data_IF_581341165114
#
_entry.id   IF_581341165114
#
_cell.length_a   1.000
_cell.length_b   1.000
_cell.length_c   1.000
_cell.angle_alpha   90.00
_cell.angle_beta   90.00
_cell.angle_gamma   90.00
#
_symmetry.space_group_name_H-M   'P 1'
#
loop_
_entity.id
_entity.type
_entity.pdbx_description
1 polymer ?
#
# COMPACT_ATOMS: atom_id res chain seq x y z
N UNK A 1 -23.78 -6.02 -1.01
CA UNK A 1 -22.65 -5.50 -1.05
C UNK A 1 -22.30 -6.88 0.04
N UNK A 2 -22.99 -6.88 1.74
CA UNK A 2 -23.05 -7.69 2.53
C UNK A 2 -22.48 -9.10 2.11
N UNK A 3 -23.76 -9.68 1.43
CA UNK A 3 -23.67 -11.31 0.76
C UNK A 3 -22.16 -11.80 -0.11
N UNK A 4 -22.29 -10.34 -1.19
CA UNK A 4 -20.98 -10.42 -2.14
C UNK A 4 -19.71 -10.71 -1.15
N UNK A 5 -19.41 -9.51 -0.07
CA UNK A 5 -18.55 -9.71 0.72
C UNK A 5 -18.37 -10.78 1.50
N UNK A 6 -19.31 -11.77 2.13
CA UNK A 6 -19.27 -12.50 2.64
C UNK A 6 -19.34 -13.95 1.87
N UNK A 7 -19.42 -13.89 0.46
CA UNK A 7 -18.90 -15.14 -0.30
C UNK A 7 -17.53 -14.75 -0.51
N UNK A 8 -16.59 -13.86 -0.44
CA UNK A 8 -15.40 -13.65 -0.31
C UNK A 8 -14.85 -14.06 0.65
N UNK A 9 -15.32 -13.70 1.70
CA UNK A 9 -15.13 -14.09 3.14
C UNK A 9 -14.88 -15.64 2.98
N UNK A 10 -16.29 -16.59 2.46
CA UNK A 10 -16.34 -17.56 2.99
C UNK A 10 -15.34 -18.38 2.12
N UNK A 11 -15.23 -17.88 0.72
CA UNK A 11 -14.15 -18.66 -0.59
C UNK A 11 -12.67 -18.50 0.13
N UNK A 12 -12.40 -17.69 0.68
CA UNK A 12 -11.14 -17.18 1.24
C UNK A 12 -10.86 -18.70 2.32
N UNK A 13 -11.80 -18.60 3.38
CA UNK A 13 -12.12 -19.45 4.67
C UNK A 13 -12.23 -21.50 4.00
N UNK A 14 -12.67 -21.17 2.92
CA UNK A 14 -12.33 -22.52 2.35
C UNK A 14 -11.34 -23.29 1.81
N UNK A 15 -10.69 -22.13 1.05
CA UNK A 15 -9.55 -22.22 0.09
C UNK A 15 -8.00 -23.04 1.09
N UNK A 16 -8.00 -22.97 1.71
CA UNK A 16 -6.68 -23.58 3.02
C UNK A 16 -7.77 -23.63 4.40
N UNK A 17 -7.49 -25.05 4.97
CA UNK A 17 -7.82 -25.50 6.66
C UNK A 17 -7.34 -24.80 8.02
N UNK A 18 -6.18 -23.60 7.42
CA UNK A 18 -5.53 -23.16 8.01
C UNK A 18 -6.53 -21.91 8.50
N UNK A 19 -6.97 -21.55 7.73
CA UNK A 19 -7.88 -20.12 7.54
C UNK A 19 -8.72 -19.94 8.31
N UNK A 20 -9.53 -18.93 8.82
CA UNK A 20 -9.95 -18.68 9.92
C UNK A 20 -10.07 -17.42 10.02
N UNK A 21 -11.56 -16.69 10.93
CA UNK A 21 -11.68 -15.81 11.29
C UNK A 21 -10.73 -15.11 12.05
N UNK A 22 -9.84 -15.61 13.10
CA UNK A 22 -9.02 -14.61 13.81
C UNK A 22 -7.69 -14.53 13.06
N UNK A 23 -7.28 -15.30 11.67
CA UNK A 23 -6.25 -15.27 11.06
C UNK A 23 -6.75 -14.06 10.09
N UNK A 24 -7.67 -14.00 9.74
CA UNK A 24 -8.38 -12.89 8.97
C UNK A 24 -8.45 -11.45 9.65
N UNK A 25 -8.57 -11.43 10.53
CA UNK A 25 -8.79 -10.43 11.64
C UNK A 25 -7.06 -9.72 11.64
N UNK A 26 -6.32 -10.48 11.69
CA UNK A 26 -4.93 -10.48 12.00
C UNK A 26 -4.44 -9.70 10.62
N UNK A 27 -4.13 -10.56 9.87
CA UNK A 27 -4.17 -10.10 8.28
C UNK A 27 -4.16 -8.79 7.49
N UNK A 28 -6.10 -8.78 7.86
CA UNK A 28 -6.61 -7.38 7.55
C UNK A 28 -6.49 -6.14 8.42
N UNK A 29 -5.89 -6.42 9.79
CA UNK A 29 -6.11 -5.84 10.61
C UNK A 29 -7.31 -5.18 11.21
N UNK A 30 -8.40 -5.54 10.96
CA UNK A 30 -9.85 -5.97 11.15
C UNK A 30 -9.97 -6.18 12.68
N UNK A 31 -10.56 -5.68 14.01
CA UNK A 31 -11.42 -6.24 15.27
C UNK A 31 -11.82 -7.49 14.69
N UNK A 32 -11.45 -8.47 15.37
CA UNK A 32 -12.18 -9.61 15.52
C UNK A 32 -13.86 -9.69 15.37
N UNK A 33 -14.06 -8.48 16.52
CA UNK A 33 -15.40 -8.43 16.80
C UNK A 33 -16.56 -7.55 15.80
N UNK A 34 -15.13 -6.56 14.95
CA UNK A 34 -16.00 -5.86 13.75
C UNK A 34 -16.35 -7.13 12.93
N UNK A 35 -14.83 -7.84 12.10
CA UNK A 35 -15.20 -8.74 11.65
C UNK A 35 -16.25 -10.10 11.69
N UNK A 36 -16.41 -10.48 13.14
CA UNK A 36 -17.53 -11.60 12.85
C UNK A 36 -18.79 -10.52 12.71
N UNK A 37 -18.73 -9.35 12.87
CA UNK A 37 -20.26 -9.07 12.72
C UNK A 37 -20.71 -8.35 11.06
N UNK A 38 -19.35 -8.08 10.59
CA UNK A 38 -19.69 -8.00 9.26
C UNK A 38 -19.64 -9.40 8.23
N UNK A 39 -19.20 -10.75 8.97
CA UNK A 39 -19.23 -11.68 8.36
C UNK A 39 -20.96 -12.42 9.07
N UNK A 40 -20.92 -12.09 9.81
CA UNK A 40 -22.49 -12.46 9.73
C UNK A 40 -23.85 -11.32 9.81
N UNK A 41 -23.30 -10.36 8.75
CA UNK A 41 -24.34 -9.67 8.30
C UNK A 41 -24.64 -8.78 9.23
N UNK A 42 -24.49 -8.71 10.49
CA UNK A 42 -25.34 -8.06 11.46
C UNK A 42 -24.93 -6.29 11.75
N UNK A 43 -23.94 -5.77 10.33
CA UNK A 43 -24.00 -4.12 10.36
C UNK A 43 -23.18 -4.20 9.08
N UNK A 44 -23.61 -3.08 8.41
CA UNK A 44 -22.72 -2.77 6.88
C UNK A 44 -21.31 -2.42 7.80
N UNK A 45 -20.65 -2.98 6.87
CA UNK A 45 -18.70 -2.41 7.13
C UNK A 45 -18.45 -0.73 6.45
N UNK A 46 -17.67 0.00 6.92
CA UNK A 46 -17.39 1.41 6.41
C UNK A 46 -16.70 1.10 5.20
N UNK A 47 -16.19 1.88 4.15
CA UNK A 47 -15.46 1.38 3.21
C UNK A 47 -14.28 0.77 3.65
N UNK A 48 -13.42 1.68 4.58
CA UNK A 48 -12.03 1.46 5.19
C UNK A 48 -11.97 -0.16 5.70
N UNK A 49 -13.50 -0.57 6.15
CA UNK A 49 -13.34 -1.85 6.71
C UNK A 49 -13.49 -2.82 5.30
N UNK A 50 -14.25 -2.71 4.54
CA UNK A 50 -13.74 -3.33 3.24
C UNK A 50 -12.48 -3.13 2.46
N UNK A 51 -11.83 -2.48 2.17
CA UNK A 51 -10.97 -2.51 1.73
C UNK A 51 -9.87 -3.24 2.39
N UNK A 52 -9.59 -3.03 3.29
CA UNK A 52 -9.23 -3.83 4.55
C UNK A 52 -9.23 -5.13 3.95
N UNK A 53 -10.49 -5.38 4.43
CA UNK A 53 -10.86 -6.99 4.01
C UNK A 53 -10.52 -7.23 2.38
N UNK A 54 -11.07 -6.70 1.83
CA UNK A 54 -10.43 -7.01 0.00
C UNK A 54 -8.94 -7.16 0.25
N UNK A 55 -7.91 -6.09 0.21
CA UNK A 55 -6.92 -6.77 0.39
C UNK A 55 -6.05 -7.91 0.49
N UNK A 56 -6.94 -8.84 1.20
CA UNK A 56 -6.70 -10.41 1.94
C UNK A 56 -7.50 -11.18 1.15
N UNK A 57 -8.99 -11.29 1.43
CA UNK A 57 -9.75 -11.87 0.63
C UNK A 57 -10.00 -12.17 -0.72
N UNK A 58 -9.38 -11.18 -1.94
CA UNK A 58 -10.20 -10.62 -2.68
C UNK A 58 -8.77 -9.67 -3.66
N UNK A 59 -7.34 -9.90 -3.47
CA UNK A 59 -6.21 -9.55 -4.06
C UNK A 59 -6.67 -8.80 -5.90
N UNK A 60 -6.26 -7.53 -6.36
CA UNK A 60 -6.44 -7.79 -7.29
C UNK A 60 -7.91 -7.25 -8.18
N UNK A 61 -8.22 -8.39 -9.33
CA UNK A 61 -9.48 -7.62 -10.16
C UNK A 61 -10.96 -8.15 -9.78
N UNK A 62 -10.80 -8.93 -8.55
CA UNK A 62 -11.59 -9.09 -7.57
C UNK A 62 -11.93 -8.40 -7.05
N UNK A 63 -11.01 -7.19 -6.31
CA UNK A 63 -11.21 -6.16 -5.61
C UNK A 63 -11.80 -5.09 -6.05
N UNK A 64 -11.57 -4.98 -7.24
CA UNK A 64 -11.83 -4.13 -8.18
C UNK A 64 -13.25 -3.90 -8.47
N UNK A 65 -13.80 -5.58 -8.63
CA UNK A 65 -14.87 -5.99 -9.35
C UNK A 65 -15.61 -5.22 -8.30
N UNK A 66 -15.42 -5.74 -7.17
CA UNK A 66 -16.50 -5.68 -5.68
C UNK A 66 -16.64 -3.62 -5.82
N UNK A 67 -15.51 -3.01 -5.55
CA UNK A 67 -15.18 -1.79 -5.58
C UNK A 67 -16.37 -1.17 -6.50
N UNK A 68 -15.76 -0.94 -8.00
CA UNK A 68 -16.55 -0.85 -9.23
C UNK A 68 -18.29 -1.03 -8.98
N UNK A 69 -19.06 -2.08 -8.20
CA UNK A 69 -20.48 -2.73 -7.61
C UNK A 69 -20.86 -1.87 -6.53
N UNK A 70 -20.01 -1.65 -5.69
CA UNK A 70 -20.65 -1.61 -4.50
C UNK A 70 -20.00 0.21 -4.05
N UNK A 71 -18.84 0.41 -4.53
CA UNK A 71 -18.22 1.71 -4.40
C UNK A 71 -18.16 2.50 -5.47
N UNK A 72 -18.36 2.82 -6.65
CA UNK A 72 -18.41 3.14 -7.81
C UNK A 72 -17.28 4.37 -8.26
N UNK A 73 -17.32 5.27 -7.01
CA UNK A 73 -16.40 6.74 -7.18
C UNK A 73 -15.42 6.66 -6.75
N UNK A 74 -14.78 4.97 -5.54
CA UNK A 74 -13.54 4.53 -5.35
C UNK A 74 -13.16 3.68 -6.09
N UNK A 75 -13.92 2.81 -6.89
CA UNK A 75 -14.20 1.74 -7.81
C UNK A 75 -13.17 2.55 -8.95
N UNK A 76 -14.17 3.36 -9.38
CA UNK A 76 -13.40 4.23 -10.53
C UNK A 76 -12.03 5.11 -10.39
N UNK A 77 -11.78 5.58 -8.86
CA UNK A 77 -10.20 5.96 -8.74
C UNK A 77 -9.02 4.51 -8.97
N UNK A 78 -9.50 3.33 -8.12
CA UNK A 78 -8.45 2.06 -8.13
C UNK A 78 -8.47 2.13 -9.14
N UNK A 79 -9.33 1.99 -9.99
CA UNK A 79 -9.16 1.53 -11.70
C UNK A 79 -8.27 2.10 -12.20
N UNK A 80 -8.08 3.95 -12.08
CA UNK A 80 -7.48 4.69 -12.72
C UNK A 80 -5.89 4.23 -12.34
N UNK A 81 -5.87 3.84 -11.11
CA UNK A 81 -4.25 3.82 -10.70
C UNK A 81 -3.87 2.24 -11.27
N UNK A 82 -4.42 1.20 -11.42
CA UNK A 82 -4.43 0.02 -11.96
C UNK A 82 -4.62 -0.01 -13.33
N UNK A 83 -5.23 0.69 -14.30
CA UNK A 83 -5.60 0.40 -15.67
C UNK A 83 -4.41 1.16 -16.16
N UNK A 84 -3.31 0.32 -16.65
CA UNK A 84 -2.01 0.82 -17.61
C UNK A 84 -0.70 -0.02 -17.28
N UNK A 85 -0.38 -0.70 -15.86
CA UNK A 85 0.45 -1.28 -15.60
C UNK A 85 0.22 -2.36 -15.09
N UNK A 86 1.15 -3.50 -14.96
CA UNK A 86 1.34 -4.56 -15.01
C UNK A 86 1.53 -4.76 -12.94
N UNK A 87 -0.19 -3.82 -12.18
CA UNK A 87 0.41 -3.31 -11.03
C UNK A 87 0.38 -4.70 -10.25
N UNK A 88 1.29 -5.42 -9.22
CA UNK A 88 0.77 -6.75 -8.44
C UNK A 88 0.42 -5.59 -7.18
N UNK A 89 -0.83 -6.66 -6.14
CA UNK A 89 -0.94 -6.82 -4.92
C UNK A 89 -0.38 -7.94 -3.74
N UNK A 90 0.89 -7.28 -3.05
CA UNK A 90 1.62 -7.85 -2.34
C UNK A 90 -0.04 -9.07 -1.06
N UNK A 91 0.74 -10.06 -0.98
CA UNK A 91 0.18 -10.90 -0.15
C UNK A 91 0.02 -10.29 1.35
N UNK A 92 -1.38 -10.65 2.16
CA UNK A 92 -1.06 -10.67 3.14
C UNK A 92 -0.22 -10.29 4.29
N UNK A 93 0.47 -11.32 4.05
CA UNK A 93 1.99 -11.76 5.14
C UNK A 93 2.89 -10.94 4.91
N UNK A 94 3.30 -9.83 3.58
CA UNK A 94 4.14 -8.55 2.93
C UNK A 94 3.48 -7.69 3.58
N UNK A 95 2.21 -7.45 3.67
CA UNK A 95 1.35 -6.62 4.42
C UNK A 95 1.92 -6.15 5.65
N UNK A 96 1.87 -7.43 6.65
CA UNK A 96 2.39 -6.94 7.80
C UNK A 96 3.95 -6.49 7.77
N UNK A 97 4.81 -6.91 6.99
CA UNK A 97 6.05 -6.49 6.80
C UNK A 97 6.06 -5.20 6.46
N UNK A 98 5.06 -4.62 5.12
CA UNK A 98 5.44 -3.17 4.80
C UNK A 98 4.51 -1.97 6.50
N UNK A 99 3.75 -2.67 7.12
CA UNK A 99 3.87 -1.82 8.44
C UNK A 99 5.11 -1.90 9.40
N UNK A 100 5.92 -2.55 9.40
CA UNK A 100 7.25 -2.29 10.00
C UNK A 100 8.10 -1.33 9.32
N UNK A 101 8.69 -0.46 9.96
CA UNK A 101 9.71 1.08 9.95
C UNK A 101 10.74 0.11 8.89
N UNK A 102 11.40 -0.29 9.12
CA UNK A 102 12.60 -1.21 8.52
C UNK A 102 12.59 -2.06 7.73
N UNK A 103 11.27 -2.85 7.74
CA UNK A 103 11.35 -3.89 6.69
C UNK A 103 10.42 -3.06 5.15
N UNK A 104 10.06 -2.30 5.59
CA UNK A 104 9.47 -1.36 4.35
C UNK A 104 10.77 -0.39 3.54
N UNK A 105 11.23 -0.17 4.15
CA UNK A 105 13.31 0.73 3.64
C UNK A 105 13.53 -0.82 3.36
N UNK A 106 13.73 -1.62 3.73
CA UNK A 106 14.24 -2.98 3.07
C UNK A 106 13.42 -3.11 1.53
N UNK A 107 12.58 -3.17 1.76
CA UNK A 107 11.70 -3.51 0.97
C UNK A 107 11.46 -2.69 -0.52
N UNK A 108 11.66 -1.19 0.00
CA UNK A 108 11.75 -0.09 -1.15
C UNK A 108 13.31 -0.38 -1.65
N UNK A 109 14.35 -0.14 -0.49
CA UNK A 109 15.79 -0.39 -1.11
C UNK A 109 15.93 -1.46 -2.30
N UNK A 110 15.54 -2.57 -2.08
CA UNK A 110 15.43 -3.77 -2.63
C UNK A 110 14.40 -3.70 -4.29
N UNK A 111 13.88 -2.99 -3.75
CA UNK A 111 12.85 -2.14 -5.38
C UNK A 111 13.75 -2.16 -6.25
N UNK A 112 13.83 -2.37 -7.68
CA UNK A 112 14.28 -1.59 -8.75
C UNK A 112 15.33 -1.92 -9.28
N UNK A 113 16.66 -1.78 -9.19
CA UNK A 113 18.08 -2.65 -9.18
C UNK A 113 18.45 -3.23 -7.95
N UNK A 114 17.46 -3.12 -7.17
CA UNK A 114 17.92 -3.97 -5.70
C UNK A 114 19.31 -3.58 -4.89
N UNK A 115 19.04 -3.76 -3.93
CA UNK A 115 20.03 -3.38 -3.14
C UNK A 115 21.03 -4.70 -2.60
N UNK A 116 21.85 -4.54 -1.30
CA UNK A 116 22.85 -5.49 -1.15
C UNK A 116 23.11 -5.82 0.67
N UNK A 117 23.25 -6.54 1.21
CA UNK A 117 23.37 -7.02 2.17
C UNK A 117 24.04 -6.13 3.04
N UNK A 118 25.26 -5.19 2.53
CA UNK A 118 26.21 -4.99 3.03
C UNK A 118 25.40 -3.85 3.45
N UNK A 119 24.92 -2.73 2.51
CA UNK A 119 23.99 -1.47 2.62
C UNK A 119 22.74 -1.49 3.88
N UNK A 120 22.67 -2.97 3.93
CA UNK A 120 21.24 -2.90 4.89
C UNK A 120 21.96 -3.09 5.95
N UNK A 121 22.82 -4.10 6.50
CA UNK A 121 23.53 -3.52 7.54
C UNK A 121 24.12 -2.29 8.20
N UNK A 122 24.55 -1.54 7.47
CA UNK A 122 25.09 -0.24 7.11
C UNK A 122 24.50 0.36 7.70
N UNK A 123 23.09 0.48 7.33
CA UNK A 123 21.97 1.18 7.20
C UNK A 123 21.43 0.84 8.70
N UNK A 124 20.98 -0.37 9.12
CA UNK A 124 20.09 -0.84 10.08
C UNK A 124 20.85 -1.44 10.93
N UNK A 125 21.81 -2.10 10.93
CA UNK A 125 22.29 -3.22 11.86
C UNK A 125 22.08 -3.99 11.67
N UNK A 126 21.77 -4.87 12.85
CA UNK A 126 21.96 -6.22 13.16
C UNK A 126 20.20 -6.43 13.51
N UNK A 127 19.32 -5.57 13.49
CA UNK A 127 18.40 -5.77 13.53
C UNK A 127 17.83 -5.78 11.91
N UNK A 128 18.34 -5.00 11.20
CA UNK A 128 17.86 -4.92 9.85
C UNK A 128 18.61 -6.33 9.15
N UNK A 129 19.26 -6.85 9.68
CA UNK A 129 19.68 -7.74 9.02
C UNK A 129 19.25 -9.15 9.56
N UNK A 130 18.44 -9.32 10.76
CA UNK A 130 17.35 -9.93 10.92
C UNK A 130 16.03 -10.06 10.17
N UNK A 131 15.61 -8.66 9.92
CA UNK A 131 14.00 -7.92 9.38
C UNK A 131 14.68 -8.67 7.43
N UNK A 132 15.78 -8.73 7.25
CA UNK A 132 16.34 -8.85 5.47
C UNK A 132 15.78 -10.62 5.78
N UNK A 133 16.78 -11.37 6.77
CA UNK A 133 16.39 -12.71 6.62
C UNK A 133 15.11 -13.23 6.63
N UNK A 134 14.37 -12.34 7.56
CA UNK A 134 12.83 -13.06 7.53
C UNK A 134 12.21 -12.51 6.19
N UNK A 135 12.65 -11.67 5.48
CA UNK A 135 12.37 -11.05 4.22
C UNK A 135 12.51 -12.20 3.37
N UNK A 136 13.48 -12.61 3.30
CA UNK A 136 13.72 -13.64 2.61
C UNK A 136 13.48 -15.28 2.67
N UNK A 137 13.14 -15.44 4.15
CA UNK A 137 12.27 -16.90 4.19
C UNK A 137 10.95 -16.58 3.84
N UNK A 138 10.29 -15.62 3.72
CA UNK A 138 8.72 -15.55 3.04
C UNK A 138 9.01 -15.19 1.74
N UNK A 139 10.22 -15.34 1.56
CA UNK A 139 9.97 -14.89 -0.30
C UNK A 139 9.53 -14.05 -0.57
N UNK A 140 9.67 -12.65 -0.22
CA UNK A 140 9.53 -11.50 -0.43
C UNK A 140 10.61 -10.62 -1.00
N UNK A 141 11.88 -10.95 -0.96
CA UNK A 141 13.27 -11.02 -1.18
C UNK A 141 14.05 -11.82 -1.78
N UNK A 142 14.31 -11.87 -2.92
CA UNK A 142 15.48 -12.97 -3.44
C UNK A 142 16.83 -12.46 -3.96
N UNK A 143 17.77 -13.06 -4.22
CA UNK A 143 18.96 -12.72 -4.17
C UNK A 143 19.65 -13.36 -5.82
N UNK A 144 20.02 -12.00 -6.21
CA UNK A 144 20.34 -12.60 -7.38
C UNK A 144 21.67 -11.79 -7.68
N UNK A 145 23.02 -11.89 -8.38
CA UNK A 145 24.10 -11.85 -8.53
C UNK A 145 24.83 -10.50 -7.48
N UNK A 146 24.35 -11.10 -6.28
CA UNK A 146 25.02 -11.06 -4.59
C UNK A 146 23.99 -9.42 -4.76
N UNK A 147 22.90 -9.09 -4.92
CA UNK A 147 21.90 -8.03 -5.19
C UNK A 147 20.39 -8.52 -4.56
N UNK A 148 19.78 -7.68 -3.83
CA UNK A 148 18.32 -8.37 -3.39
C UNK A 148 17.70 -7.91 -3.81
N UNK A 149 16.67 -8.26 -4.28
CA UNK A 149 15.69 -7.93 -5.40
C UNK A 149 14.04 -8.23 -4.63
N UNK A 150 13.25 -7.14 -4.70
CA UNK A 150 11.75 -6.85 -4.31
C UNK A 150 11.01 -7.98 -5.11
N UNK A 151 10.26 -9.19 -4.81
CA UNK A 151 9.71 -10.63 -6.00
C UNK A 151 8.50 -9.23 -6.61
N UNK A 152 8.15 -8.44 -5.51
CA UNK A 152 6.63 -7.76 -6.61
C UNK A 152 7.16 -6.93 -7.48
N UNK A 153 6.96 -6.25 -9.09
CA UNK A 153 7.14 -5.16 -9.53
C UNK A 153 5.96 -4.59 -9.27
N UNK A 154 6.20 -3.10 -9.49
CA UNK A 154 4.90 -1.87 -9.46
C UNK A 154 3.91 -2.15 -8.51
N UNK A 155 4.56 -2.63 -7.30
CA UNK A 155 3.20 -3.20 -6.87
C UNK A 155 2.10 -1.72 -6.09
N UNK A 156 0.98 -2.07 -5.41
CA UNK A 156 0.46 -0.97 -4.74
C UNK A 156 -0.51 -1.47 -3.95
N UNK A 157 -0.70 -1.03 -2.86
CA UNK A 157 -1.59 -0.90 -1.90
C UNK A 157 -2.65 -0.52 -1.85
N UNK A 158 -3.84 -1.15 -1.19
CA UNK A 158 -5.79 -0.49 -1.39
C UNK A 158 -5.96 -0.46 0.12
N UNK A 159 -5.24 -0.68 1.14
CA UNK A 159 -5.89 -0.38 2.57
C UNK A 159 -5.41 0.98 3.02
N UNK A 160 -6.26 1.97 2.86
CA UNK A 160 -6.01 3.06 3.49
C UNK A 160 -4.97 3.56 5.08
N UNK A 161 -5.52 1.99 5.95
CA UNK A 161 -4.27 2.21 7.33
C UNK A 161 -2.54 1.81 6.46
N UNK A 162 -2.69 1.27 6.00
CA UNK A 162 -1.06 0.50 5.87
C UNK A 162 -0.46 2.00 4.88
N UNK A 163 -1.77 2.52 4.10
CA UNK A 163 -0.96 3.85 2.98
C UNK A 163 -0.97 4.80 4.32
N UNK A 164 -0.82 5.36 5.11
CA UNK A 164 -0.78 6.08 6.08
C UNK A 164 0.08 5.92 7.03
N UNK A 165 0.28 4.55 7.56
CA UNK A 165 1.61 3.75 8.07
C UNK A 165 2.98 4.16 7.48
N UNK A 166 2.86 3.89 5.94
CA UNK A 166 3.82 3.92 5.18
C UNK A 166 4.29 5.52 4.95
N UNK A 167 3.40 6.54 4.63
CA UNK A 167 3.68 7.98 4.81
C UNK A 167 4.34 8.19 5.94
N UNK A 168 3.89 7.63 7.79
CA UNK A 168 4.69 7.40 8.45
C UNK A 168 6.32 7.39 8.17
N UNK A 169 6.47 6.42 7.91
CA UNK A 169 7.52 5.61 7.49
C UNK A 169 8.49 6.92 6.71
N UNK A 170 7.72 7.00 6.01
CA UNK A 170 8.60 7.99 4.59
C UNK A 170 9.36 9.18 5.71
N UNK A 171 8.27 9.93 6.35
CA UNK A 171 8.34 10.98 7.14
C UNK A 171 9.42 10.41 8.09
N UNK A 172 9.57 9.66 8.77
CA UNK A 172 10.61 9.00 9.56
C UNK A 172 12.02 8.84 8.84
N UNK A 173 11.99 8.43 7.65
CA UNK A 173 12.89 8.06 6.91
C UNK A 173 14.20 9.21 6.39
N UNK A 174 12.51 10.41 6.26
CA UNK A 174 13.45 11.97 5.61
C UNK A 174 14.48 12.40 6.18
N UNK A 175 15.44 12.47 5.40
CA UNK A 175 16.94 13.36 5.64
C UNK A 175 16.60 14.76 5.14
N UNK A 176 16.34 15.52 6.41
CA UNK A 176 16.81 16.92 6.35
C UNK A 176 17.84 17.87 5.50
N UNK A 177 19.12 16.93 5.69
CA UNK A 177 20.55 17.21 5.09
C UNK A 177 20.19 16.74 3.10
N UNK A 178 19.03 16.55 3.11
CA UNK A 178 19.34 16.62 1.74
C UNK A 178 18.24 17.51 0.62
N UNK A 179 17.81 18.29 1.88
CA UNK A 179 16.92 19.08 1.41
C UNK A 179 17.54 20.03 0.12
N UNK A 180 17.11 20.06 -0.90
CA UNK A 180 17.60 21.11 -1.89
C UNK A 180 18.27 20.02 -3.02
N UNK A 181 18.55 19.13 -2.82
CA UNK A 181 18.43 18.13 -3.65
C UNK A 181 17.55 17.90 -4.58
N UNK A 182 18.05 17.21 -6.16
CA UNK A 182 16.74 17.25 -6.71
C UNK A 182 15.98 15.92 -6.50
N UNK A 183 14.46 15.85 -6.60
CA UNK A 183 13.51 15.22 -5.98
C UNK A 183 13.41 15.04 -4.51
N UNK A 184 14.09 15.78 -3.54
CA UNK A 184 14.01 15.76 -1.89
C UNK A 184 12.96 17.03 -2.05
N UNK A 185 12.18 16.84 -1.44
CA UNK A 185 11.22 18.03 -1.01
C UNK A 185 10.40 17.65 0.03
N UNK A 186 10.41 18.92 1.07
CA UNK A 186 8.74 18.74 2.31
C UNK A 186 8.29 19.51 1.82
N UNK A 187 7.18 19.82 2.42
CA UNK A 187 6.01 21.25 1.43
C UNK A 187 4.51 20.67 2.72
N UNK A 188 4.08 21.89 2.89
CA UNK A 188 3.14 22.16 3.64
C UNK A 188 2.09 23.29 3.15
N UNK A 189 0.63 23.41 2.50
CA UNK A 189 0.10 24.44 2.00
C UNK A 189 -1.30 23.86 3.12
N UNK A 190 -1.65 25.20 3.69
CA UNK A 190 -2.88 25.24 4.39
C UNK A 190 -3.20 26.82 3.83
N UNK A 191 -4.82 26.37 2.95
CA UNK A 191 -5.68 27.54 2.91
C UNK A 191 -6.93 27.39 2.46
N UNK A 192 -7.96 28.41 2.66
CA UNK A 192 -9.39 28.23 2.32
C UNK A 192 -9.30 28.02 0.51
N UNK A 193 -9.97 26.87 -0.04
CA UNK A 193 -10.68 27.24 -1.40
C UNK A 193 -12.01 27.19 -1.96
N UNK A 194 -12.69 28.34 -2.54
CA UNK A 194 -13.59 27.86 -2.98
C UNK A 194 -13.93 26.88 -4.07
N UNK A 195 -15.28 26.42 -4.58
CA UNK A 195 -15.72 25.35 -5.46
C UNK A 195 -14.58 25.32 -6.36
N UNK A 196 -14.57 26.44 -7.16
CA UNK A 196 -13.75 26.41 -8.64
C UNK A 196 -12.24 26.20 -7.91
N UNK A 197 -11.78 26.69 -7.14
CA UNK A 197 -10.06 26.18 -6.35
C UNK A 197 -10.16 24.70 -6.39
N UNK A 198 -11.59 23.86 -5.57
CA UNK A 198 -10.95 22.70 -5.46
C UNK A 198 -10.97 22.24 -6.47
N UNK A 199 -12.05 22.19 -7.52
CA UNK A 199 -12.42 21.30 -8.65
C UNK A 199 -10.62 21.74 -9.67
N UNK A 200 -10.05 22.43 -9.83
CA UNK A 200 -9.02 22.87 -10.30
C UNK A 200 -7.89 22.33 -9.75
N UNK A 201 -8.17 22.10 -8.21
CA UNK A 201 -6.62 21.50 -7.00
C UNK A 201 -7.12 19.35 -7.75
N UNK A 202 -8.34 19.28 -7.59
CA UNK A 202 -8.33 18.00 -7.67
C UNK A 202 -8.24 17.32 -9.37
N UNK A 203 -8.16 18.50 -10.36
CA UNK A 203 -7.61 17.84 -11.68
C UNK A 203 -6.30 18.04 -11.74
N UNK A 204 -5.67 19.29 -11.10
CA UNK A 204 -4.07 19.06 -10.92
C UNK A 204 -3.22 18.32 -9.96
N UNK A 205 -3.91 17.37 -8.70
CA UNK A 205 -3.84 16.01 -8.34
C UNK A 205 -3.81 14.97 -9.40
N UNK A 206 -5.02 14.76 -9.80
CA UNK A 206 -5.05 13.86 -10.62
C UNK A 206 -4.08 13.75 -12.11
N UNK A 207 -3.60 14.73 -12.76
CA UNK A 207 -2.52 14.70 -13.96
C UNK A 207 -1.40 14.61 -13.41
N UNK A 208 -1.00 15.48 -11.97
CA UNK A 208 0.07 14.85 -11.37
C UNK A 208 0.58 13.13 -11.11
N UNK A 209 -0.73 12.31 -10.48
CA UNK A 209 -0.32 11.31 -10.19
C UNK A 209 -0.51 10.34 -11.51
N UNK A 210 -1.33 10.62 -12.65
CA UNK A 210 -0.88 10.06 -14.01
C UNK A 210 0.64 10.46 -15.06
N UNK A 211 0.83 11.54 -14.42
CA UNK A 211 2.45 11.60 -15.09
C UNK A 211 3.67 11.05 -14.08
N UNK A 212 3.12 10.79 -12.93
CA UNK A 212 4.18 10.48 -11.86
C UNK A 212 4.61 8.83 -12.05
N UNK A 213 3.00 8.09 -12.17
CA UNK A 213 3.50 6.95 -12.68
C UNK A 213 4.04 6.65 -13.52
N UNK A 214 3.94 7.27 -15.10
CA UNK A 214 4.61 7.17 -15.80
C UNK A 214 5.56 7.27 -16.02
N UNK A 215 6.37 8.01 -15.38
CA UNK A 215 7.76 8.61 -14.56
C UNK A 215 8.66 6.66 -14.45
N UNK A 216 7.73 6.44 -12.97
CA UNK A 216 7.85 5.39 -12.26
C UNK A 216 8.37 4.04 -13.13
N UNK A 217 6.97 4.06 -14.22
CA UNK A 217 7.60 3.04 -15.49
C UNK A 217 8.55 3.38 -16.54
N UNK A 218 8.55 4.23 -17.02
CA UNK A 218 9.64 4.57 -18.04
C UNK A 218 10.84 4.87 -17.65
N UNK A 219 10.94 5.48 -16.77
CA UNK A 219 12.11 5.81 -16.72
C UNK A 219 12.98 4.91 -14.94
N UNK A 220 12.93 3.96 -15.42
CA UNK A 220 13.54 2.97 -13.99
C UNK A 220 14.98 2.91 -13.83
N UNK A 221 15.43 3.40 -12.97
CA UNK A 221 17.27 3.32 -12.28
C UNK A 221 17.43 2.90 -11.24
N UNK A 222 18.60 3.37 -10.93
CA UNK A 222 19.44 2.84 -9.75
C UNK A 222 18.95 3.81 -8.41
N UNK A 223 18.12 5.40 -8.63
CA UNK A 223 17.52 5.93 -7.95
C UNK A 223 16.82 5.27 -6.94
N UNK A 224 17.00 5.50 -5.48
CA UNK A 224 15.00 4.55 -5.06
C UNK A 224 14.79 6.01 -4.61
N UNK A 225 13.29 6.23 -5.07
CA UNK A 225 13.09 7.82 -4.48
C UNK A 225 11.61 6.76 -3.38
N UNK A 226 11.38 7.77 -2.01
CA UNK A 226 10.48 7.95 -1.79
C UNK A 226 9.56 8.47 -1.36
N UNK A 227 8.46 9.05 -2.50
CA UNK A 227 7.53 9.71 -2.64
C UNK A 227 6.04 9.36 -1.81
N UNK A 228 5.73 10.26 -1.27
CA UNK A 228 4.46 10.18 -0.18
C UNK A 228 3.55 11.46 -0.21
N UNK A 229 2.48 11.85 -0.22
CA UNK A 229 1.57 12.91 -0.28
C UNK A 229 0.19 12.10 0.03
N UNK A 230 -0.48 13.19 1.10
CA UNK A 230 -1.97 12.85 1.48
C UNK A 230 -2.37 14.62 1.14
N UNK A 231 -3.38 14.45 0.47
CA UNK A 231 -4.34 15.94 0.57
C UNK A 231 -5.84 15.29 1.41
N UNK A 232 -6.42 16.41 1.95
CA UNK A 232 -7.44 16.22 2.63
C UNK A 232 -7.98 17.73 2.79
N UNK A 233 -8.99 17.15 3.07
CA UNK A 233 -10.16 18.76 2.98
C UNK A 233 -10.89 18.78 4.49
N UNK A 234 -10.80 19.87 5.05
CA UNK A 234 -11.12 19.93 6.03
C UNK A 234 -12.48 21.10 5.87
N UNK A 235 -13.61 20.40 6.73
CA UNK A 235 -14.68 20.77 6.31
C UNK A 235 -15.17 21.67 7.80
N UNK A 236 -15.21 23.24 6.89
CA UNK A 236 -15.83 24.05 8.52
C UNK A 236 -17.46 23.66 8.29
N UNK A 237 -17.87 23.32 9.76
CA UNK A 237 -19.32 22.98 9.80
C UNK A 237 -19.81 24.79 9.28
#
# INVERSE_FOLDING_TARGET
>A
MLKDLKNLVDDWLKDRSTRNLSLLSRQSGVPYPTLRRVYQQENSPTLETVLALLSVVAPGDNALSFLNKHFSSVGSWVSKLVKGLDTQFPTADIHEELRDRISFAIITLASAQGTTRALVEKKFGDYGTQKLNRLIEMDAIYEKDQRLFFRYENFSVIDSRLILEQIKHTVDLFDVKQVGEPAVCAQLHTEGLNDTGVVQLARLIAEFEEDLQRIFVRERGTNVVMLSYISSFLHKE
#
